data_IF_387528342165
#
_entry.id   IF_387528342165
#
_cell.length_a   1.000
_cell.length_b   1.000
_cell.length_c   1.000
_cell.angle_alpha   90.00
_cell.angle_beta   90.00
_cell.angle_gamma   90.00
#
_symmetry.space_group_name_H-M   'P 1'
#
loop_
_entity.id
_entity.type
_entity.pdbx_description
1 polymer ?
#
# COMPACT_ATOMS: atom_id res chain seq x y z
N UNK A 1 -11.72 12.23 -6.42
CA UNK A 1 -11.62 13.14 -5.22
C UNK A 1 -10.06 12.91 -4.81
N UNK A 2 -9.33 14.09 -4.82
CA UNK A 2 -8.22 14.11 -3.92
C UNK A 2 -8.25 13.42 -2.50
N UNK A 3 -7.62 11.82 -2.51
CA UNK A 3 -7.59 11.88 -0.61
C UNK A 3 -6.44 12.86 -0.17
N UNK A 4 -7.14 13.20 0.87
CA UNK A 4 -6.48 14.32 2.13
C UNK A 4 -5.72 12.79 2.50
N UNK A 5 -4.84 12.92 3.59
CA UNK A 5 -4.25 12.39 4.48
C UNK A 5 -5.19 12.42 5.45
N UNK A 6 -5.19 10.75 6.41
CA UNK A 6 -5.98 10.51 7.12
C UNK A 6 -5.84 11.31 7.98
N UNK A 7 -6.86 11.37 9.02
CA UNK A 7 -7.05 12.86 10.42
C UNK A 7 -7.13 11.76 11.83
N UNK A 8 -7.32 10.58 11.77
CA UNK A 8 -7.28 9.36 12.38
C UNK A 8 -6.63 8.35 11.77
N UNK A 9 -6.31 7.40 13.39
CA UNK A 9 -5.83 6.20 13.59
C UNK A 9 -6.83 5.53 12.36
N UNK A 10 -7.70 5.62 12.91
CA UNK A 10 -8.46 4.73 12.11
C UNK A 10 -9.18 4.87 10.73
N UNK A 11 -8.84 5.84 9.99
CA UNK A 11 -9.18 6.39 8.51
C UNK A 11 -7.58 6.20 8.26
N UNK A 12 -6.45 5.83 8.58
CA UNK A 12 -5.33 5.47 8.21
C UNK A 12 -5.25 3.70 8.27
N UNK A 13 -5.89 2.85 9.22
CA UNK A 13 -6.48 1.62 9.12
C UNK A 13 -6.93 1.34 8.12
N UNK A 14 -8.00 2.10 7.49
CA UNK A 14 -9.08 1.76 6.71
C UNK A 14 -8.25 1.86 5.23
N UNK A 15 -7.26 3.35 5.03
CA UNK A 15 -6.66 3.15 4.05
C UNK A 15 -5.54 1.82 3.55
N UNK A 16 -5.07 1.81 4.74
CA UNK A 16 -3.92 0.11 4.57
C UNK A 16 -4.72 -1.16 3.96
N UNK A 17 -6.30 -1.12 4.90
CA UNK A 17 -6.99 -2.04 4.70
C UNK A 17 -7.60 -2.02 3.12
N UNK A 18 -8.05 -0.95 2.84
CA UNK A 18 -7.98 -0.67 0.89
C UNK A 18 -7.17 -0.87 -0.58
N UNK A 19 -6.15 -0.88 0.20
CA UNK A 19 -4.68 -0.93 -0.60
C UNK A 19 -4.51 -2.80 -0.67
N UNK A 20 -4.56 -3.21 0.86
CA UNK A 20 -5.03 -4.94 0.35
C UNK A 20 -6.01 -5.35 -0.26
N UNK A 21 -7.13 -5.01 -0.15
CA UNK A 21 -8.51 -5.14 -1.16
C UNK A 21 -7.63 -4.85 -2.47
N UNK A 22 -7.16 -4.13 -2.94
CA UNK A 22 -6.93 -3.76 -4.31
C UNK A 22 -5.58 -4.35 -4.76
N UNK A 23 -4.66 -4.78 -4.03
CA UNK A 23 -3.63 -5.62 -4.38
C UNK A 23 -4.06 -7.10 -4.26
N UNK A 24 -5.30 -7.75 -3.62
CA UNK A 24 -5.65 -8.84 -4.01
C UNK A 24 -6.64 -8.85 -5.29
N UNK A 25 -7.25 -8.01 -5.73
CA UNK A 25 -8.20 -7.74 -6.73
C UNK A 25 -7.21 -7.39 -7.72
N UNK A 26 -6.06 -6.88 -7.91
CA UNK A 26 -4.61 -6.98 -9.08
C UNK A 26 -4.13 -8.49 -8.95
N UNK A 27 -3.83 -9.12 -8.08
CA UNK A 27 -3.56 -10.42 -8.27
C UNK A 27 -4.07 -11.47 -9.13
N UNK A 28 -5.57 -11.23 -8.43
CA UNK A 28 -6.45 -12.49 -8.82
C UNK A 28 -6.79 -12.24 -10.47
N UNK A 29 -6.81 -10.72 -10.58
CA UNK A 29 -6.59 -10.72 -12.44
C UNK A 29 -5.53 -10.77 -13.25
N UNK A 30 -4.51 -10.76 -12.66
CA UNK A 30 -3.38 -10.86 -13.08
C UNK A 30 -3.09 -12.97 -13.01
N UNK A 31 -3.34 -12.95 -12.34
CA UNK A 31 -3.48 -14.67 -12.25
C UNK A 31 -4.52 -15.52 -12.99
N UNK A 32 -5.30 -14.75 -13.87
CA UNK A 32 -6.82 -15.01 -14.69
C UNK A 32 -5.95 -14.86 -16.19
N UNK A 33 -5.10 -13.91 -16.78
CA UNK A 33 -4.45 -13.31 -17.64
C UNK A 33 -3.45 -14.22 -17.98
N UNK A 34 -3.14 -15.52 -17.61
CA UNK A 34 -1.81 -16.07 -17.65
C UNK A 34 -0.91 -16.30 -19.19
N UNK A 35 -0.44 -15.38 -19.46
CA UNK A 35 0.40 -15.67 -20.60
C UNK A 35 1.80 -14.31 -20.64
N UNK A 36 1.80 -13.72 -19.80
CA UNK A 36 3.19 -12.78 -19.90
C UNK A 36 3.60 -12.44 -18.21
N UNK A 37 3.41 -12.41 -17.33
CA UNK A 37 3.34 -11.57 -15.92
C UNK A 37 4.27 -12.21 -14.60
N UNK A 38 4.98 -12.81 -14.95
CA UNK A 38 5.55 -13.91 -13.97
C UNK A 38 6.41 -13.12 -12.92
N UNK A 39 6.85 -11.65 -13.76
CA UNK A 39 7.71 -10.48 -13.03
C UNK A 39 6.87 -9.63 -12.42
N UNK A 40 5.61 -9.82 -12.30
CA UNK A 40 4.36 -8.77 -11.83
C UNK A 40 3.90 -9.62 -11.07
N UNK A 41 3.81 -10.89 -10.56
CA UNK A 41 3.14 -11.90 -9.41
C UNK A 41 4.17 -11.94 -8.53
N UNK A 42 5.44 -11.67 -8.66
CA UNK A 42 6.98 -11.61 -7.31
C UNK A 42 6.59 -10.56 -6.96
N UNK A 43 6.54 -9.04 -7.91
CA UNK A 43 6.18 -7.87 -7.05
C UNK A 43 4.82 -7.57 -5.90
N UNK A 44 3.70 -7.91 -6.90
CA UNK A 44 2.60 -8.41 -6.02
C UNK A 44 2.85 -9.15 -4.42
N UNK A 45 3.73 -10.20 -4.49
CA UNK A 45 3.62 -10.61 -3.40
C UNK A 45 4.39 -10.21 -2.61
N UNK A 46 5.67 -9.84 -2.70
CA UNK A 46 6.66 -8.20 -1.98
C UNK A 46 6.13 -7.67 -1.06
N UNK A 47 4.97 -6.79 -2.10
CA UNK A 47 4.09 -5.59 -1.70
C UNK A 47 3.20 -6.16 -0.90
N UNK A 48 2.31 -7.31 -1.15
CA UNK A 48 1.10 -7.70 -0.15
C UNK A 48 1.79 -8.26 1.15
N UNK A 49 2.96 -8.80 1.40
CA UNK A 49 3.71 -9.10 2.44
C UNK A 49 4.16 -8.00 3.40
N UNK A 50 5.00 -7.01 3.03
CA UNK A 50 4.89 -6.09 3.06
C UNK A 50 3.68 -4.76 4.18
N UNK A 51 2.74 -4.64 3.05
CA UNK A 51 1.61 -4.54 3.62
C UNK A 51 0.98 -5.24 4.59
N UNK A 52 0.72 -6.75 4.60
CA UNK A 52 0.45 -6.90 5.33
C UNK A 52 1.16 -6.72 6.87
N UNK A 53 2.36 -6.86 6.98
CA UNK A 53 3.40 -6.22 8.05
C UNK A 53 2.55 -5.44 8.61
N UNK A 54 2.53 -4.38 7.83
CA UNK A 54 2.34 -2.86 8.26
C UNK A 54 1.05 -2.91 8.96
N UNK A 55 0.49 -3.63 8.53
CA UNK A 55 -1.19 -4.11 8.76
C UNK A 55 -1.53 -5.20 10.41
N UNK A 56 -0.53 -5.54 10.43
CA UNK A 56 0.20 -6.45 11.43
C UNK A 56 0.53 -5.64 13.10
N UNK A 57 1.37 -4.91 12.41
CA UNK A 57 1.95 -3.65 13.17
C UNK A 57 0.96 -2.70 13.88
N UNK A 58 -0.03 -2.33 13.10
CA UNK A 58 -1.26 -1.74 13.51
C UNK A 58 -2.18 -2.13 14.35
N UNK A 59 -2.09 -3.30 13.94
CA UNK A 59 -3.22 -4.37 15.09
C UNK A 59 -2.98 -4.59 16.19
N UNK A 60 -1.44 -4.89 16.44
CA UNK A 60 -0.58 -5.21 17.58
C UNK A 60 -0.15 -4.32 18.61
N UNK A 61 -0.05 -2.91 18.08
CA UNK A 61 -0.03 -2.08 18.58
C UNK A 61 1.27 -1.43 18.12
N UNK A 62 2.20 -2.00 17.99
CA UNK A 62 3.40 -1.84 17.90
C UNK A 62 4.05 -1.04 16.86
N UNK A 63 2.93 -0.28 15.93
CA UNK A 63 3.05 0.39 14.76
C UNK A 63 3.24 1.78 15.10
N UNK A 64 4.70 2.43 14.46
CA UNK A 64 4.44 4.38 14.99
C UNK A 64 4.70 4.78 13.83
N UNK A 65 4.41 6.03 13.38
CA UNK A 65 4.84 7.27 12.43
C UNK A 65 6.54 7.12 12.68
N UNK A 66 7.04 7.37 11.13
CA UNK A 66 8.16 7.37 11.20
C UNK A 66 8.57 8.56 10.03
N UNK A 67 9.34 9.20 9.49
CA UNK A 67 9.96 10.08 8.59
C UNK A 67 11.32 9.25 8.27
N UNK A 68 10.68 8.60 7.60
CA UNK A 68 11.65 7.31 6.62
C UNK A 68 10.59 6.91 5.70
N UNK A 69 10.73 6.09 4.83
CA UNK A 69 9.42 5.70 3.61
C UNK A 69 9.92 4.35 3.84
N UNK A 70 8.06 3.29 3.55
CA UNK A 70 7.93 2.37 3.69
C UNK A 70 8.85 1.52 2.77
N UNK A 71 8.80 0.17 3.64
CA UNK A 71 10.12 -0.73 2.86
C UNK A 71 9.98 -0.97 0.86
N UNK A 72 8.38 -1.18 0.40
CA UNK A 72 7.60 -1.14 -0.45
C UNK A 72 7.83 0.12 -1.17
N UNK A 73 8.69 1.18 -0.82
CA UNK A 73 8.08 2.77 -1.72
C UNK A 73 9.54 2.49 -3.17
N UNK A 74 10.40 1.50 -2.40
CA UNK A 74 11.56 1.76 -4.00
C UNK A 74 10.76 0.93 -5.05
N UNK A 75 9.82 -0.08 -4.68
CA UNK A 75 9.37 -0.43 -5.66
C UNK A 75 7.82 0.05 -6.27
N UNK A 76 7.40 0.61 -5.67
CA UNK A 76 6.08 1.54 -6.20
C UNK A 76 6.50 2.55 -6.63
N UNK A 77 7.56 3.60 -6.58
CA UNK A 77 8.30 4.62 -7.58
C UNK A 77 8.40 4.16 -8.33
N UNK A 78 9.20 2.70 -9.07
CA UNK A 78 9.22 2.45 -10.14
C UNK A 78 8.29 1.59 -11.08
N UNK A 79 7.48 1.10 -10.26
CA UNK A 79 6.17 0.61 -10.77
C UNK A 79 5.28 1.86 -11.97
N UNK A 80 5.03 1.36 -13.12
CA UNK A 80 4.04 1.96 -14.32
C UNK A 80 2.85 2.32 -13.68
N UNK A 81 1.86 3.44 -13.68
CA UNK A 81 0.79 3.49 -13.22
C UNK A 81 -0.24 2.56 -14.26
N UNK A 82 -0.14 2.05 -14.56
CA UNK A 82 -0.85 0.64 -16.15
C UNK A 82 -0.60 -0.53 -15.38
N UNK A 83 0.68 -1.06 -14.61
CA UNK A 83 0.78 -2.01 -13.49
C UNK A 83 -0.34 -2.14 -12.70
N UNK A 84 -0.08 -0.89 -11.63
CA UNK A 84 -0.28 -0.37 -10.40
C UNK A 84 -1.48 0.66 -10.50
N UNK A 85 -2.77 0.27 -10.88
CA UNK A 85 -3.69 1.29 -10.97
C UNK A 85 -4.11 1.93 -9.65
N UNK A 86 -3.80 1.74 -8.42
CA UNK A 86 -3.92 1.79 -7.03
C UNK A 86 -2.84 2.60 -6.37
N UNK A 87 -1.52 3.15 -7.52
CA UNK A 87 -0.21 3.55 -7.32
C UNK A 87 -0.58 4.76 -6.17
N UNK A 88 -1.48 5.37 -6.84
CA UNK A 88 -1.95 6.26 -4.94
C UNK A 88 -2.04 6.25 -3.83
N UNK A 89 -2.77 5.16 -3.86
CA UNK A 89 -3.22 4.80 -2.50
C UNK A 89 -2.00 4.45 -1.68
N UNK A 90 -1.01 3.74 -2.42
CA UNK A 90 0.42 3.49 -1.65
C UNK A 90 1.03 4.86 -1.23
N UNK A 91 1.07 5.61 -2.06
CA UNK A 91 2.19 6.83 -1.74
C UNK A 91 0.95 7.75 -0.97
N UNK A 92 -0.03 7.78 -0.61
CA UNK A 92 -1.31 8.64 0.10
C UNK A 92 -0.18 7.59 1.42
N UNK A 93 -0.15 6.33 1.86
CA UNK A 93 -0.19 5.48 2.75
C UNK A 93 1.39 5.88 3.37
N UNK A 94 2.32 6.03 2.77
CA UNK A 94 3.43 6.33 3.09
C UNK A 94 3.31 8.05 3.24
N UNK A 95 3.04 8.95 2.28
CA UNK A 95 3.00 10.08 3.16
C UNK A 95 2.54 10.33 4.45
N UNK A 96 1.43 9.61 5.02
CA UNK A 96 0.90 9.68 6.13
C UNK A 96 1.77 8.84 7.10
N UNK A 97 2.01 7.85 7.18
CA UNK A 97 3.76 7.28 7.61
C UNK A 97 4.82 8.15 7.81
N UNK A 98 5.23 8.82 6.85
CA UNK A 98 5.89 9.96 7.39
C UNK A 98 5.63 11.35 8.20
N UNK A 99 4.52 12.10 7.09
CA UNK A 99 4.04 13.02 8.42
C UNK A 99 3.04 13.15 9.46
N UNK A 100 2.64 11.78 9.87
CA UNK A 100 1.72 11.66 10.82
C UNK A 100 0.78 11.80 10.09
N UNK A 101 -0.79 11.71 11.54
CA UNK A 101 -2.11 12.12 11.10
C UNK A 101 -2.50 13.66 10.45
N UNK A 102 -3.19 14.15 9.35
CA UNK A 102 -3.91 15.28 9.63
C UNK A 102 -4.74 15.58 10.03
N UNK A 103 -4.18 15.98 11.48
CA UNK A 103 -4.79 16.58 12.88
C UNK A 103 -4.09 18.66 12.51
N UNK A 104 -5.70 19.14 11.86
CA UNK A 104 -6.12 20.62 11.70
C UNK A 104 -6.98 20.62 13.12
#
# INVERSE_FOLDING_TARGET
>A
MMLGRPKTAEEYVDLVEQALFEIGDLRAAVEYDMESMGAATEFLEDLERDMRALRAAMADGSYRFADEDLPFMNLVRKADERVLPFKLLLLKINETHREGLEVD
#
